data_IF_970523219390
#
_entry.id   IF_970523219390
#
_cell.length_a   1.000
_cell.length_b   1.000
_cell.length_c   1.000
_cell.angle_alpha   90.00
_cell.angle_beta   90.00
_cell.angle_gamma   90.00
#
_symmetry.space_group_name_H-M   'P 1'
#
loop_
_entity.id
_entity.type
_entity.pdbx_description
1 polymer ?
#
# COMPACT_ATOMS: atom_id res chain seq x y z
N UNK A 1 -49.29 36.43 25.59
CA UNK A 1 -47.56 35.51 26.61
C UNK A 1 -48.25 34.10 26.83
N UNK A 2 -47.65 32.80 26.76
CA UNK A 2 -46.00 32.99 26.53
C UNK A 2 -45.98 32.08 24.89
N UNK A 3 -45.33 32.18 24.07
CA UNK A 3 -44.44 32.01 23.00
C UNK A 3 -44.14 30.05 23.50
N UNK A 4 -44.31 29.28 22.81
CA UNK A 4 -43.45 27.96 22.99
C UNK A 4 -42.90 27.62 21.67
N UNK A 5 -41.96 27.84 21.63
CA UNK A 5 -40.68 27.96 20.50
C UNK A 5 -40.25 26.56 21.26
N UNK A 6 -40.61 25.79 20.42
CA UNK A 6 -40.03 24.26 19.51
C UNK A 6 -38.30 24.52 18.73
N UNK A 7 -37.78 23.80 20.14
CA UNK A 7 -36.86 23.87 19.95
C UNK A 7 -36.12 22.79 18.69
N UNK A 8 -35.57 22.65 17.88
CA UNK A 8 -35.62 21.14 16.81
C UNK A 8 -34.12 21.20 17.22
N UNK A 9 -33.64 20.75 17.82
CA UNK A 9 -32.41 20.20 17.95
C UNK A 9 -31.94 19.52 17.16
N UNK A 10 -31.40 20.27 15.98
CA UNK A 10 -30.67 19.14 14.94
C UNK A 10 -29.71 19.06 15.87
N UNK A 11 -29.34 17.28 15.58
CA UNK A 11 -28.46 16.42 16.04
C UNK A 11 -27.46 16.34 14.65
N UNK A 12 -27.06 16.76 14.78
CA UNK A 12 -25.50 16.87 14.24
C UNK A 12 -24.62 15.40 14.26
N UNK A 13 -25.55 14.58 13.66
CA UNK A 13 -24.39 13.44 13.61
C UNK A 13 -22.91 13.69 12.75
N UNK A 14 -22.34 13.88 13.78
CA UNK A 14 -20.97 13.45 13.68
C UNK A 14 -20.69 12.19 12.76
N UNK A 15 -20.76 11.87 11.94
CA UNK A 15 -20.28 10.75 11.31
C UNK A 15 -18.81 10.80 11.57
N UNK A 16 -18.28 9.88 12.69
CA UNK A 16 -16.83 10.07 12.71
C UNK A 16 -16.65 9.09 11.52
N UNK A 17 -15.83 9.60 10.25
CA UNK A 17 -15.52 8.37 9.54
C UNK A 17 -14.47 8.00 10.12
N UNK A 18 -13.86 6.90 10.60
CA UNK A 18 -12.65 6.23 11.76
C UNK A 18 -11.81 6.36 10.20
N UNK A 19 -11.02 7.65 9.75
CA UNK A 19 -10.55 7.46 8.60
C UNK A 19 -9.43 6.19 8.64
N UNK A 20 -9.74 5.71 7.84
CA UNK A 20 -8.83 4.05 7.61
C UNK A 20 -7.50 5.14 7.03
N UNK A 21 -6.36 4.19 7.56
CA UNK A 21 -5.14 5.15 7.35
C UNK A 21 -4.70 5.33 5.90
N UNK A 22 -4.16 5.81 5.07
CA UNK A 22 -3.86 6.56 3.66
C UNK A 22 -3.47 5.10 3.33
N UNK A 23 -4.07 4.87 2.27
CA UNK A 23 -3.53 3.59 1.48
C UNK A 23 -1.64 3.29 1.70
N UNK A 24 -1.07 4.66 1.20
CA UNK A 24 0.02 4.56 0.82
C UNK A 24 0.86 4.26 2.71
N UNK A 25 0.17 4.65 4.02
CA UNK A 25 0.78 4.18 5.03
C UNK A 25 -0.06 2.86 5.17
N UNK A 26 -0.56 2.15 4.99
CA UNK A 26 -1.25 1.10 5.23
C UNK A 26 -0.21 -0.20 4.58
N UNK A 27 -0.15 0.30 3.02
CA UNK A 27 0.84 -0.67 2.44
C UNK A 27 2.19 -0.26 3.00
N UNK A 28 2.74 0.46 3.47
CA UNK A 28 4.29 1.10 3.93
C UNK A 28 4.21 -0.12 4.94
N UNK A 29 3.37 0.09 5.98
CA UNK A 29 3.41 -1.12 7.21
C UNK A 29 3.67 -2.44 7.15
N UNK A 30 2.40 -2.28 5.95
CA UNK A 30 2.31 -3.91 5.64
C UNK A 30 3.78 -4.56 4.93
N UNK A 31 4.57 -3.76 4.29
CA UNK A 31 5.57 -4.11 3.62
C UNK A 31 6.86 -4.32 4.48
N UNK A 32 7.13 -3.15 5.68
CA UNK A 32 8.06 -3.24 6.70
C UNK A 32 7.59 -4.67 7.71
N UNK A 33 6.16 -4.96 7.88
CA UNK A 33 6.03 -6.31 8.36
C UNK A 33 6.80 -7.24 7.93
N UNK A 34 6.36 -7.46 6.54
CA UNK A 34 6.39 -8.65 5.48
C UNK A 34 8.18 -9.08 5.59
N UNK A 35 9.08 -7.37 5.25
CA UNK A 35 10.51 -7.81 5.44
C UNK A 35 11.18 -8.26 6.64
N UNK A 36 10.65 -7.97 7.86
CA UNK A 36 10.85 -8.39 9.07
C UNK A 36 10.67 -9.72 9.75
N UNK A 37 9.55 -10.51 8.68
CA UNK A 37 9.40 -11.69 8.96
C UNK A 37 9.75 -12.62 8.18
N UNK A 38 9.49 -12.66 6.66
CA UNK A 38 9.93 -13.35 6.05
C UNK A 38 10.87 -14.19 5.76
N UNK A 39 12.35 -13.78 6.48
CA UNK A 39 13.05 -14.68 6.24
C UNK A 39 13.34 -16.40 6.87
N UNK A 40 12.16 -16.41 7.37
CA UNK A 40 12.04 -17.86 7.34
C UNK A 40 10.65 -18.65 6.79
N UNK A 41 9.86 -18.09 5.94
CA UNK A 41 8.37 -18.29 5.53
C UNK A 41 8.64 -19.22 5.13
N UNK A 42 7.46 -19.75 4.88
CA UNK A 42 6.88 -21.18 3.98
C UNK A 42 6.47 -20.57 2.74
N UNK A 43 6.60 -21.41 1.52
CA UNK A 43 5.60 -21.23 0.21
C UNK A 43 4.25 -20.91 0.54
N UNK A 44 3.35 -21.37 2.04
CA UNK A 44 2.20 -21.16 2.12
C UNK A 44 1.94 -19.32 2.80
N UNK A 45 3.14 -18.87 3.68
CA UNK A 45 2.81 -17.73 4.22
C UNK A 45 3.35 -16.59 3.04
N UNK A 46 3.96 -17.12 2.04
CA UNK A 46 4.41 -16.00 0.99
C UNK A 46 2.68 -16.29 0.19
N UNK A 47 2.31 -16.93 -0.42
CA UNK A 47 1.09 -17.21 -0.88
C UNK A 47 -0.31 -16.49 0.20
N UNK A 48 -0.04 -16.81 1.36
CA UNK A 48 -0.85 -15.71 2.35
C UNK A 48 -0.46 -14.05 2.03
N UNK A 49 0.73 -13.59 1.93
CA UNK A 49 0.98 -12.66 1.60
C UNK A 49 0.72 -12.22 0.33
N UNK A 50 1.05 -12.57 -1.08
CA UNK A 50 0.59 -12.29 -2.26
C UNK A 50 -0.93 -12.28 -1.94
N UNK A 51 -1.61 -13.22 -1.33
CA UNK A 51 -3.25 -12.63 -1.56
C UNK A 51 -3.83 -11.46 -1.02
N UNK A 52 -2.58 -10.83 0.45
CA UNK A 52 -3.26 -9.79 0.68
C UNK A 52 -2.68 -8.22 0.26
N UNK A 53 -1.39 -8.82 -0.15
CA UNK A 53 -1.08 -7.83 -1.31
C UNK A 53 -1.87 -7.42 -2.52
N UNK A 54 -2.49 -8.01 -2.90
CA UNK A 54 -3.77 -8.10 -3.96
C UNK A 54 -4.56 -7.31 -3.83
N UNK A 55 -5.05 -7.47 -2.61
CA UNK A 55 -5.95 -6.28 -2.17
C UNK A 55 -5.92 -5.46 -1.97
N UNK A 56 -4.76 -4.76 -1.69
CA UNK A 56 -3.94 -3.31 -1.70
C UNK A 56 -3.90 -2.82 -3.42
N UNK A 57 -3.47 -3.78 -3.87
CA UNK A 57 -3.60 -3.72 -5.60
C UNK A 57 -5.19 -3.28 -6.36
N UNK A 58 -5.94 -3.92 -5.94
CA UNK A 58 -7.28 -4.21 -6.10
C UNK A 58 -7.63 -2.40 -5.97
N UNK A 59 -7.53 -2.15 -4.12
CA UNK A 59 -7.68 -1.01 -3.72
C UNK A 59 -7.25 0.51 -4.54
N UNK A 60 -6.09 0.05 -4.50
CA UNK A 60 -5.01 1.12 -5.31
C UNK A 60 -5.89 1.61 -6.59
N UNK A 61 -6.60 0.12 -7.51
CA UNK A 61 -6.95 0.34 -9.39
C UNK A 61 -8.41 0.80 -8.99
N UNK A 62 -9.21 0.93 -7.71
CA UNK A 62 -10.19 1.41 -7.74
C UNK A 62 -10.27 2.76 -7.52
N UNK A 63 -9.08 2.97 -6.64
CA UNK A 63 -9.19 4.46 -6.32
C UNK A 63 -8.17 5.79 -6.44
N UNK A 64 -7.82 5.21 -8.23
CA UNK A 64 -6.52 5.27 -8.67
C UNK A 64 -6.36 6.98 -9.09
N UNK A 65 -7.74 6.88 -9.51
CA UNK A 65 -8.09 8.95 -9.98
C UNK A 65 -8.76 9.67 -9.15
N UNK A 66 -8.74 9.41 -7.43
CA UNK A 66 -9.28 9.88 -6.74
C UNK A 66 -7.88 10.77 -5.94
N UNK A 67 -6.42 9.75 -6.38
CA UNK A 67 -4.84 10.39 -5.65
C UNK A 67 -4.78 11.03 -5.69
N UNK A 68 -3.74 12.03 -5.35
CA UNK A 68 -3.20 13.00 -5.95
C UNK A 68 -1.60 12.42 -6.54
N UNK A 69 -0.88 12.79 -7.44
CA UNK A 69 0.11 12.61 -7.81
C UNK A 69 1.25 12.25 -7.17
N UNK A 70 1.37 12.44 -5.91
CA UNK A 70 2.04 12.19 -4.37
C UNK A 70 1.84 11.40 -3.87
N UNK A 71 0.53 10.90 -3.83
CA UNK A 71 -0.24 9.45 -3.25
C UNK A 71 -0.11 8.65 -4.24
N UNK A 72 -0.24 8.72 -5.08
CA UNK A 72 0.14 7.81 -6.29
C UNK A 72 1.80 7.39 -6.36
N UNK A 73 2.71 8.37 -5.88
CA UNK A 73 3.74 7.91 -6.20
C UNK A 73 3.96 7.63 -5.10
N UNK A 74 3.78 7.58 -3.30
CA UNK A 74 3.79 6.75 -2.69
C UNK A 74 3.76 5.20 -2.42
N UNK A 75 2.08 5.37 -2.86
CA UNK A 75 1.97 4.05 -2.91
C UNK A 75 2.79 3.50 -4.13
N UNK A 76 2.93 3.74 -5.26
CA UNK A 76 3.93 2.66 -6.41
C UNK A 76 5.41 2.95 -5.91
N UNK A 77 5.83 3.67 -4.97
CA UNK A 77 6.76 3.26 -3.99
C UNK A 77 6.91 1.81 -3.05
N UNK A 78 5.74 1.68 -2.79
CA UNK A 78 5.58 0.48 -1.77
C UNK A 78 5.40 -0.24 -2.83
N UNK A 79 4.42 -0.64 -3.89
CA UNK A 79 4.24 -1.84 -4.77
C UNK A 79 5.71 -2.16 -5.30
N UNK A 80 7.17 -0.90 -5.81
CA UNK A 80 7.78 -1.29 -5.79
C UNK A 80 8.85 -2.31 -4.81
N UNK A 81 8.08 -1.75 -3.55
CA UNK A 81 9.20 -2.46 -2.54
C UNK A 81 8.89 -4.17 -1.96
N UNK A 82 7.47 -3.89 -2.36
CA UNK A 82 6.74 -5.43 -2.35
C UNK A 82 7.71 -6.28 -3.30
N UNK A 83 7.19 -6.01 -4.37
CA UNK A 83 7.83 -6.71 -5.62
C UNK A 83 9.81 -6.94 -5.41
N UNK A 84 10.36 -5.87 -5.33
CA UNK A 84 11.72 -6.11 -4.64
C UNK A 84 12.03 -7.44 -3.90
N UNK A 85 11.01 -7.27 -2.83
CA UNK A 85 11.17 -8.14 -1.85
C UNK A 85 10.91 -9.74 -2.49
N UNK A 86 9.75 -9.63 -3.30
CA UNK A 86 9.37 -11.12 -3.47
C UNK A 86 10.62 -11.44 -4.44
N UNK A 87 11.08 -10.37 -5.40
CA UNK A 87 12.21 -11.21 -6.23
C UNK A 87 13.59 -11.43 -5.26
N UNK A 88 13.64 -10.75 -4.08
CA UNK A 88 15.18 -11.11 -3.26
C UNK A 88 15.21 -12.36 -2.95
N UNK A 89 13.65 -12.76 -2.80
CA UNK A 89 13.96 -13.84 -1.74
C UNK A 89 13.39 -15.21 -2.94
N UNK A 90 13.06 -15.18 -4.59
CA UNK A 90 13.33 -15.84 -5.35
C UNK A 90 12.01 -16.49 -5.53
N UNK A 91 10.65 -15.84 -4.97
CA UNK A 91 8.90 -15.82 -4.87
C UNK A 91 9.00 -15.59 -6.47
N UNK A 92 9.06 -14.69 -7.13
CA UNK A 92 8.68 -14.59 -8.24
C UNK A 92 10.00 -13.59 -9.38
N UNK A 93 10.00 -14.28 -10.81
CA UNK A 93 10.81 -14.30 -11.45
C UNK A 93 10.54 -12.04 -12.01
N UNK A 94 11.62 -11.74 -12.38
CA UNK A 94 11.78 -10.32 -12.83
C UNK A 94 11.24 -10.07 -14.16
N UNK A 95 10.89 -11.49 -15.13
CA UNK A 95 10.32 -11.29 -16.47
C UNK A 95 9.44 -10.01 -16.92
N UNK A 96 8.02 -10.23 -16.75
CA UNK A 96 7.36 -9.02 -17.41
C UNK A 96 6.88 -7.92 -16.49
N UNK A 97 6.79 -8.01 -15.07
CA UNK A 97 6.37 -6.96 -14.28
C UNK A 97 7.37 -5.69 -14.36
N UNK A 98 8.79 -6.20 -14.66
CA UNK A 98 9.56 -4.85 -14.82
C UNK A 98 10.46 -3.73 -15.66
N UNK A 99 9.99 -5.23 -16.93
CA UNK A 99 10.72 -4.48 -18.30
C UNK A 99 9.69 -3.44 -18.97
N UNK A 100 8.75 -3.20 -18.74
CA UNK A 100 7.67 -2.18 -19.13
C UNK A 100 7.53 -0.89 -18.24
N UNK A 101 7.22 -1.52 -16.72
CA UNK A 101 6.79 -0.41 -15.48
C UNK A 101 7.88 0.23 -15.20
N UNK A 102 9.11 -0.24 -14.25
CA UNK A 102 9.93 0.87 -13.78
C UNK A 102 10.47 2.53 -15.08
N UNK A 103 10.48 2.15 -16.14
CA UNK A 103 10.40 3.36 -16.59
C UNK A 103 9.58 3.99 -17.07
N UNK A 104 8.33 3.40 -16.51
CA UNK A 104 7.24 4.30 -16.83
C UNK A 104 6.63 4.97 -15.56
N UNK A 105 6.97 4.25 -14.53
CA UNK A 105 6.67 5.01 -12.97
C UNK A 105 8.01 4.98 -12.29
N UNK A 106 8.69 6.36 -12.15
CA UNK A 106 9.92 6.13 -11.52
C UNK A 106 10.32 5.71 -9.61
N UNK A 107 8.63 6.50 -9.48
CA UNK A 107 8.28 6.30 -7.54
C UNK A 107 8.66 4.40 -8.05
N UNK A 108 7.82 3.63 -8.38
CA UNK A 108 7.63 2.11 -8.07
C UNK A 108 9.09 1.68 -8.59
N UNK A 109 9.89 2.17 -9.43
CA UNK A 109 11.02 1.50 -9.77
C UNK A 109 12.46 2.16 -8.53
N UNK A 110 12.02 3.06 -7.77
CA UNK A 110 13.22 3.50 -6.36
C UNK A 110 12.52 2.56 -5.71
N UNK A 111 11.25 2.10 -5.37
CA UNK A 111 11.25 1.19 -4.17
C UNK A 111 11.43 -0.25 -4.40
N UNK A 112 11.31 -0.94 -5.57
CA UNK A 112 12.09 -1.69 -5.92
C UNK A 112 13.35 -2.10 -5.42
N UNK A 113 14.20 -1.05 -5.99
CA UNK A 113 15.85 -0.98 -6.08
C UNK A 113 16.17 -0.87 -4.83
N UNK A 114 15.17 0.24 -3.54
CA UNK A 114 15.50 0.08 -2.21
C UNK A 114 16.00 -1.37 -1.56
N UNK A 115 14.68 -2.31 -1.92
CA UNK A 115 15.02 -3.66 -0.97
C UNK A 115 16.52 -4.52 -1.63
N UNK A 116 16.48 -4.18 -3.13
CA UNK A 116 17.81 -5.31 -3.20
C UNK A 116 18.64 -4.29 -2.94
N UNK A 117 19.02 -3.47 -3.14
CA UNK A 117 20.32 -2.45 -2.76
C UNK A 117 20.87 -2.57 -0.98
N UNK A 118 19.68 -3.09 -0.46
CA UNK A 118 19.73 -2.66 0.60
C UNK A 118 20.86 -3.78 1.64
N UNK A 119 21.31 -4.76 1.21
CA UNK A 119 22.24 -5.52 0.89
C UNK A 119 23.78 -5.00 1.20
N UNK A 120 24.40 -3.47 1.71
CA UNK A 120 25.69 -2.87 1.58
C UNK A 120 25.50 -2.88 2.99
N UNK A 121 24.29 -3.60 3.61
CA UNK A 121 24.93 -3.06 5.23
C UNK A 121 24.29 -4.53 6.22
N UNK A 122 25.81 -5.64 5.29
CA UNK A 122 25.94 -6.54 6.72
C UNK A 122 27.16 -6.50 6.91
#
# INVERSE_FOLDING_TARGET
MKRFFTIIATLVLATTIASAAPLSKRMNRYVEDTIEKCENWSKADWDKSKREYKLFIEEYKLYKDSYTQEERDAINKEIGRYNGLLVKHGIEELGDFLQGIGERIPSLWEGFKSVLNDNTKQ
#
